data_IF_726014560663
#
_entry.id   IF_726014560663
#
_cell.length_a   1.000
_cell.length_b   1.000
_cell.length_c   1.000
_cell.angle_alpha   90.00
_cell.angle_beta   90.00
_cell.angle_gamma   90.00
#
_symmetry.space_group_name_H-M   'P 1'
#
loop_
_entity.id
_entity.type
_entity.pdbx_description
1 polymer ?
#
# COMPACT_ATOMS: atom_id res chain seq x y z
N UNK A 1 16.50 -4.94 -13.52
CA UNK A 1 15.36 -3.75 -12.49
C UNK A 1 15.46 -2.68 -12.86
N UNK A 2 14.60 -1.49 -12.99
CA UNK A 2 14.31 -0.31 -13.12
C UNK A 2 15.34 0.88 -12.77
N UNK A 3 15.96 1.44 -13.32
CA UNK A 3 17.33 2.41 -12.89
C UNK A 3 16.63 3.37 -11.55
N UNK A 4 15.39 3.56 -12.11
CA UNK A 4 14.75 4.62 -11.35
C UNK A 4 14.66 4.50 -9.71
N UNK A 5 14.15 3.19 -9.28
CA UNK A 5 13.71 2.56 -8.55
C UNK A 5 15.24 1.59 -7.82
N UNK A 6 16.25 1.53 -8.45
CA UNK A 6 17.37 1.01 -7.74
C UNK A 6 17.86 2.44 -7.22
N UNK A 7 17.47 3.38 -7.58
CA UNK A 7 17.56 5.04 -7.55
C UNK A 7 17.29 5.56 -6.03
N UNK A 8 16.31 4.97 -6.12
CA UNK A 8 15.19 5.89 -5.26
C UNK A 8 14.84 4.86 -3.78
N UNK A 9 14.31 3.47 -4.30
CA UNK A 9 13.62 2.54 -3.28
C UNK A 9 12.53 2.70 -4.15
N UNK A 10 11.66 3.77 -4.33
CA UNK A 10 10.17 3.38 -5.36
C UNK A 10 9.57 4.40 -6.48
N UNK A 11 8.60 4.09 -6.71
CA UNK A 11 8.15 4.78 -7.92
C UNK A 11 6.43 5.20 -7.25
N UNK A 12 6.46 6.41 -7.48
CA UNK A 12 4.95 7.23 -7.48
C UNK A 12 3.95 6.74 -9.12
N UNK A 13 3.15 5.73 -8.90
CA UNK A 13 2.06 5.43 -10.06
C UNK A 13 1.23 5.91 -9.93
N UNK A 14 0.83 7.44 -10.49
CA UNK A 14 -0.30 8.01 -10.72
C UNK A 14 -1.37 7.32 -11.04
N UNK A 15 -2.78 7.54 -10.98
CA UNK A 15 -3.86 7.02 -11.25
C UNK A 15 -3.55 5.43 -11.50
N UNK A 16 -2.99 4.61 -10.38
CA UNK A 16 -2.56 2.75 -11.02
C UNK A 16 -4.02 2.48 -11.06
N UNK A 17 -4.91 2.62 -10.07
CA UNK A 17 -6.27 2.53 -10.77
C UNK A 17 -7.35 3.63 -10.97
N UNK A 18 -8.33 3.96 -11.75
CA UNK A 18 -9.05 4.90 -11.81
C UNK A 18 -9.93 5.43 -10.57
N UNK A 19 -10.11 6.52 -10.47
CA UNK A 19 -10.60 7.20 -9.21
C UNK A 19 -11.98 6.36 -8.11
N UNK A 20 -12.80 6.38 -9.27
CA UNK A 20 -14.00 5.42 -9.54
C UNK A 20 -13.95 4.21 -9.01
N UNK A 21 -13.00 3.55 -9.24
CA UNK A 21 -13.12 1.95 -9.22
C UNK A 21 -12.29 1.67 -7.30
N UNK A 22 -11.30 2.70 -7.23
CA UNK A 22 -11.03 2.88 -5.86
C UNK A 22 -11.95 3.26 -5.06
N UNK A 23 -12.88 3.76 -4.58
CA UNK A 23 -14.23 4.20 -4.32
C UNK A 23 -14.77 3.29 -4.49
N UNK A 24 -15.04 2.93 -5.54
CA UNK A 24 -16.05 1.46 -5.18
C UNK A 24 -15.05 0.41 -4.51
N UNK A 25 -14.08 -0.09 -4.81
CA UNK A 25 -13.34 -1.21 -3.48
C UNK A 25 -13.52 -0.86 -2.19
N UNK A 26 -13.36 0.80 -1.63
CA UNK A 26 -13.35 0.88 -0.25
C UNK A 26 -14.55 1.07 -0.10
N UNK A 27 -15.85 1.54 -0.66
CA UNK A 27 -16.64 0.98 -0.28
C UNK A 27 -17.03 -0.58 0.38
N UNK A 28 -16.90 -1.57 -0.75
CA UNK A 28 -17.16 -2.73 -0.92
C UNK A 28 -16.12 -3.04 0.78
N UNK A 29 -15.20 -2.62 0.87
CA UNK A 29 -14.33 -3.36 1.79
C UNK A 29 -14.78 -2.85 3.40
N UNK A 30 -15.15 -1.23 3.26
CA UNK A 30 -15.65 -1.02 4.36
C UNK A 30 -17.27 -1.81 4.91
N UNK A 31 -18.15 -2.02 3.92
CA UNK A 31 -18.82 -2.86 3.81
C UNK A 31 -18.85 -4.16 4.28
N UNK A 32 -18.01 -4.62 4.70
CA UNK A 32 -17.57 -5.89 4.84
C UNK A 32 -17.00 -6.17 6.06
N UNK A 33 -16.09 -4.82 6.12
CA UNK A 33 -15.44 -5.00 8.02
C UNK A 33 -16.76 -4.39 8.42
N UNK A 34 -17.66 -3.45 8.70
CA UNK A 34 -18.84 -3.68 9.29
C UNK A 34 -19.81 -5.00 9.62
N UNK A 35 -20.10 -5.35 8.48
CA UNK A 35 -20.62 -6.68 8.43
C UNK A 35 -20.36 -7.86 9.49
N UNK A 36 -18.90 -8.03 9.39
CA UNK A 36 -18.46 -9.18 9.82
C UNK A 36 -17.56 -8.36 11.46
N UNK A 37 -17.78 -7.57 11.84
CA UNK A 37 -17.10 -6.64 13.00
C UNK A 37 -15.67 -7.14 13.10
N UNK A 38 -14.66 -6.62 11.87
CA UNK A 38 -13.42 -7.24 11.62
C UNK A 38 -12.49 -6.46 12.88
N UNK A 39 -11.95 -7.27 13.37
CA UNK A 39 -10.98 -6.30 15.03
C UNK A 39 -9.88 -5.65 14.34
N UNK A 40 -9.15 -4.95 16.07
CA UNK A 40 -8.23 -4.12 15.54
C UNK A 40 -6.63 -4.77 14.76
N UNK A 41 -5.74 -3.81 14.37
CA UNK A 41 -4.76 -4.34 14.10
C UNK A 41 -3.91 -4.97 14.99
N UNK A 42 -3.01 -5.97 15.04
CA UNK A 42 -2.24 -5.87 15.99
C UNK A 42 -0.87 -4.83 15.54
N UNK A 43 -0.38 -4.44 14.76
CA UNK A 43 0.82 -3.83 14.21
C UNK A 43 0.37 -2.47 14.57
N UNK A 44 -1.54 -1.72 14.01
CA UNK A 44 -1.55 -0.59 14.48
C UNK A 44 -2.74 -0.38 15.17
N UNK A 45 -2.82 0.21 16.76
CA UNK A 45 -4.02 -0.28 17.61
C UNK A 45 -5.36 0.55 16.61
N UNK A 46 -6.22 0.42 16.84
CA UNK A 46 -7.66 0.89 16.77
C UNK A 46 -7.47 0.59 15.08
N UNK A 47 -7.33 0.47 14.15
CA UNK A 47 -7.42 0.25 12.94
C UNK A 47 -8.03 -0.94 12.82
N UNK A 48 -8.50 -1.30 11.58
CA UNK A 48 -9.02 -2.72 11.28
C UNK A 48 -8.35 -3.09 9.65
N UNK A 49 -8.41 -4.14 9.82
CA UNK A 49 -7.43 -4.86 8.65
C UNK A 49 -7.69 -6.62 8.42
N UNK A 50 -7.48 -6.39 7.13
CA UNK A 50 -8.06 -8.18 6.22
C UNK A 50 -6.98 -8.33 5.67
N UNK A 51 -6.80 -9.79 5.27
CA UNK A 51 -5.37 -10.15 4.85
C UNK A 51 -6.45 -10.74 3.68
N UNK A 52 -6.29 -10.57 1.85
CA UNK A 52 -6.40 -11.46 0.95
C UNK A 52 -8.22 -11.05 1.43
N UNK A 53 -8.76 -10.04 1.10
CA UNK A 53 -10.17 -9.60 0.63
C UNK A 53 -10.60 -9.93 -0.66
N UNK A 54 -11.52 -10.77 -1.34
CA UNK A 54 -11.73 -11.16 -2.50
C UNK A 54 -10.97 -10.13 -3.46
N UNK A 55 -12.09 -8.64 -3.48
CA UNK A 55 -11.76 -8.16 -4.91
C UNK A 55 -10.17 -7.15 -4.39
N UNK A 56 -9.52 -7.37 -3.60
CA UNK A 56 -7.75 -6.71 -3.26
C UNK A 56 -6.87 -8.10 -4.45
N UNK A 57 -7.90 -9.23 -3.93
CA UNK A 57 -6.68 -10.30 -4.50
C UNK A 57 -7.27 -10.39 -6.05
N UNK A 58 -8.35 -10.26 -6.63
CA UNK A 58 -8.44 -10.10 -8.13
C UNK A 58 -7.52 -8.83 -8.49
N UNK A 59 -7.51 -7.72 -7.86
CA UNK A 59 -6.78 -6.72 -8.51
C UNK A 59 -5.09 -6.87 -8.64
N UNK A 60 -4.59 -8.01 -7.41
CA UNK A 60 -3.08 -8.27 -7.54
C UNK A 60 -2.85 -9.26 -8.44
N UNK A 61 -3.90 -9.75 -8.61
CA UNK A 61 -3.39 -11.06 -10.01
C UNK A 61 -3.79 -10.14 -11.08
N UNK A 62 -4.76 -9.34 -11.50
CA UNK A 62 -5.38 -8.36 -12.66
C UNK A 62 -3.60 -7.42 -13.00
N UNK A 63 -3.43 -7.02 -11.81
CA UNK A 63 -2.03 -5.55 -11.77
C UNK A 63 -0.46 -6.44 -11.93
N UNK A 64 -0.17 -7.86 -11.64
CA UNK A 64 1.17 -8.19 -11.74
C UNK A 64 1.72 -8.25 -13.45
N UNK A 65 1.06 -8.04 -14.60
CA UNK A 65 1.84 -7.55 -15.38
C UNK A 65 2.31 -6.14 -15.58
N UNK A 66 1.79 -5.65 -15.19
CA UNK A 66 1.92 -3.78 -14.99
C UNK A 66 3.03 -3.73 -14.13
N UNK A 67 2.83 -4.70 -13.00
CA UNK A 67 4.10 -4.04 -12.12
C UNK A 67 5.22 -4.75 -12.40
N UNK A 68 5.12 -5.64 -13.44
CA UNK A 68 6.46 -6.37 -13.72
C UNK A 68 6.47 -5.21 -14.78
N UNK A 69 6.03 -4.71 -15.38
CA UNK A 69 6.70 -4.10 -16.46
C UNK A 69 7.04 -2.18 -15.44
N UNK A 70 6.74 -2.10 -14.54
CA UNK A 70 7.30 -0.96 -13.79
C UNK A 70 8.27 -1.37 -13.19
N UNK A 71 8.80 -2.80 -12.19
CA UNK A 71 9.69 -2.92 -11.98
C UNK A 71 10.90 -3.22 -12.82
N UNK A 72 10.62 -3.57 -13.99
CA UNK A 72 11.57 -4.30 -15.57
C UNK A 72 12.00 -5.63 -14.71
N UNK A 73 11.28 -6.43 -14.11
CA UNK A 73 11.26 -7.60 -13.27
C UNK A 73 10.52 -8.48 -12.85
N UNK A 74 10.42 -10.33 -13.49
CA UNK A 74 9.50 -10.41 -13.29
C UNK A 74 8.89 -10.38 -11.92
N UNK A 75 7.82 -9.79 -11.36
CA UNK A 75 7.13 -10.40 -9.82
C UNK A 75 6.60 -11.65 -10.08
N UNK A 76 6.00 -12.21 -8.64
CA UNK A 76 4.65 -13.29 -8.59
C UNK A 76 4.40 -12.15 -7.04
N UNK A 77 2.72 -12.62 -7.31
CA UNK A 77 1.92 -12.03 -6.72
C UNK A 77 2.38 -13.06 -5.43
N UNK A 78 2.26 -12.25 -3.80
CA UNK A 78 1.90 -13.14 -2.59
C UNK A 78 1.01 -13.08 -1.76
N UNK A 79 0.39 -11.85 -1.32
CA UNK A 79 -0.97 -11.33 -0.62
C UNK A 79 -1.26 -10.02 -0.96
N UNK A 80 -2.18 -9.55 -0.30
CA UNK A 80 -3.17 -8.25 -0.20
C UNK A 80 -3.05 -8.32 1.55
N UNK A 81 -2.90 -7.34 1.86
CA UNK A 81 -3.42 -6.85 2.81
C UNK A 81 -3.99 -5.06 3.02
N UNK A 82 -5.41 -4.84 3.86
CA UNK A 82 -6.17 -3.59 3.48
C UNK A 82 -6.17 -3.21 4.86
N UNK A 83 -6.01 -2.11 5.20
CA UNK A 83 -6.16 -1.46 6.39
C UNK A 83 -7.09 -0.14 6.65
N UNK A 84 -7.91 0.02 7.19
CA UNK A 84 -8.78 1.51 7.61
C UNK A 84 -8.21 1.58 8.73
N UNK A 85 -7.32 2.98 8.98
CA UNK A 85 -6.93 4.17 9.79
C UNK A 85 -7.84 4.66 10.52
N UNK A 86 -7.65 4.87 11.07
CA UNK A 86 -8.22 5.90 12.12
C UNK A 86 -7.70 7.32 12.92
N UNK A 87 -8.04 8.26 13.20
CA UNK A 87 -7.73 9.15 13.69
C UNK A 87 -6.62 8.67 14.77
N UNK A 88 -5.30 9.24 14.79
CA UNK A 88 -4.09 9.21 16.38
C UNK A 88 -3.69 8.01 15.01
N UNK A 89 -3.55 6.99 14.46
CA UNK A 89 -2.69 6.20 14.13
C UNK A 89 -1.74 6.23 13.85
N UNK A 90 -0.27 5.65 13.78
CA UNK A 90 0.45 5.79 13.12
C UNK A 90 1.13 4.82 12.19
N UNK A 91 1.85 4.78 11.57
CA UNK A 91 2.58 2.92 11.14
C UNK A 91 4.30 3.80 11.19
N UNK A 92 5.02 2.69 12.55
CA UNK A 92 6.11 2.54 12.85
C UNK A 92 6.99 2.44 11.48
N UNK A 93 8.08 3.44 11.60
CA UNK A 93 9.26 3.20 10.53
C UNK A 93 10.01 1.16 10.52
N UNK A 94 9.95 0.77 10.02
CA UNK A 94 9.96 -0.28 9.42
C UNK A 94 10.58 -0.77 7.89
N UNK A 95 11.30 -1.82 7.63
CA UNK A 95 11.51 -2.18 6.21
C UNK A 95 10.09 -4.05 6.68
N UNK A 96 9.75 -4.23 5.19
CA UNK A 96 8.86 -5.48 4.94
C UNK A 96 9.86 -6.78 5.41
N UNK A 97 8.94 -7.75 5.52
CA UNK A 97 9.45 -9.25 5.72
C UNK A 97 9.52 -9.73 3.85
N UNK A 98 9.80 -10.78 3.57
CA UNK A 98 10.92 -11.33 2.37
C UNK A 98 9.62 -11.33 1.54
N UNK A 99 8.06 -11.95 1.68
CA UNK A 99 7.10 -12.09 1.15
C UNK A 99 6.28 -10.54 0.59
N UNK A 100 7.18 -9.07 0.93
CA UNK A 100 6.64 -8.07 0.81
C UNK A 100 8.00 -7.09 -0.23
N UNK A 101 8.49 -8.54 -0.56
CA UNK A 101 9.82 -7.67 -1.53
C UNK A 101 9.88 -6.61 -2.16
N UNK A 102 8.67 -6.90 -3.44
CA UNK A 102 8.09 -5.79 -3.51
C UNK A 102 6.82 -5.25 -3.19
N UNK A 103 6.54 -3.71 -2.93
CA UNK A 103 5.15 -3.53 -2.54
C UNK A 103 4.30 -2.13 -2.92
N UNK A 104 3.45 -2.40 -3.11
CA UNK A 104 2.52 -1.10 -3.26
C UNK A 104 1.62 -0.66 -2.27
N UNK A 105 1.25 0.42 -1.82
CA UNK A 105 0.85 1.40 -1.07
C UNK A 105 -0.33 1.47 -2.35
N UNK A 106 -1.97 1.32 -2.32
CA UNK A 106 -2.65 1.77 -2.98
C UNK A 106 -3.70 2.48 -2.20
N UNK A 107 -3.96 4.29 -2.48
CA UNK A 107 -4.93 5.15 -1.88
C UNK A 107 -6.26 4.63 -2.35
N UNK A 108 -7.19 4.24 -1.40
CA UNK A 108 -8.54 4.02 -2.05
C UNK A 108 -9.15 5.15 -1.36
N UNK A 109 -9.30 5.63 -0.22
CA UNK A 109 -10.20 6.40 0.33
C UNK A 109 -10.06 7.31 1.50
N UNK A 110 -10.06 8.76 1.43
CA UNK A 110 -9.25 9.68 2.62
C UNK A 110 -10.36 10.54 3.04
N UNK A 111 -10.54 11.19 4.00
CA UNK A 111 -10.52 12.48 4.79
C UNK A 111 -9.63 13.34 4.86
N UNK A 112 -8.64 12.59 4.74
CA UNK A 112 -7.74 14.03 4.97
C UNK A 112 -6.09 13.65 4.62
N UNK A 113 -5.07 14.71 4.25
CA UNK A 113 -4.10 13.98 3.27
C UNK A 113 -3.31 13.58 4.45
N UNK A 114 -2.71 12.24 4.11
CA UNK A 114 -2.07 11.37 5.10
C UNK A 114 -0.36 11.42 4.08
N UNK A 115 0.59 11.68 4.05
CA UNK A 115 2.02 11.37 3.99
C UNK A 115 2.31 9.85 3.84
N UNK A 116 3.10 9.51 3.20
CA UNK A 116 3.90 8.19 3.53
C UNK A 116 5.34 8.61 3.22
N UNK A 117 6.11 8.25 4.07
CA UNK A 117 7.60 8.38 4.41
C UNK A 117 8.62 7.33 3.71
N UNK A 118 9.37 7.51 2.84
CA UNK A 118 10.37 6.19 2.45
C UNK A 118 11.49 7.01 2.50
N UNK A 119 12.35 6.34 2.83
CA UNK A 119 13.80 6.19 2.48
C UNK A 119 14.62 6.00 1.71
N UNK A 120 15.70 7.15 0.95
CA UNK A 120 15.95 6.40 -0.17
C UNK A 120 17.12 6.08 0.17
N UNK A 121 18.07 5.30 -0.61
CA UNK A 121 19.55 4.66 -0.32
C UNK A 121 20.76 5.56 -0.09
N UNK A 122 20.64 6.94 -0.69
CA UNK A 122 21.33 7.74 -0.06
C UNK A 122 21.10 8.31 0.92
N UNK A 123 19.94 7.85 2.01
CA UNK A 123 19.76 8.18 3.48
C UNK A 123 18.54 9.21 3.81
N UNK A 124 18.29 9.99 2.43
CA UNK A 124 17.05 10.85 2.31
C UNK A 124 15.93 10.12 2.24
N UNK A 125 15.04 11.11 3.02
CA UNK A 125 13.31 10.90 3.34
C UNK A 125 12.66 11.56 2.47
N UNK A 126 11.97 11.04 2.32
CA UNK A 126 10.86 11.88 1.33
C UNK A 126 9.43 11.14 1.71
N UNK A 127 8.25 12.40 1.88
CA UNK A 127 7.22 12.24 2.21
C UNK A 127 6.44 12.31 0.49
N UNK A 128 5.32 11.47 0.73
CA UNK A 128 4.34 11.51 -1.19
C UNK A 128 3.04 11.06 -0.20
N UNK A 129 2.13 12.30 -0.80
CA UNK A 129 0.95 12.53 -0.95
C UNK A 129 0.11 11.24 -2.01
N UNK A 130 -0.97 10.46 -1.36
CA UNK A 130 -1.58 9.65 -2.55
C UNK A 130 -3.06 10.07 -2.69
N UNK A 131 -3.58 10.37 -3.90
CA UNK A 131 -5.06 10.49 -3.96
C UNK A 131 -5.45 8.93 -4.36
N UNK A 132 -6.88 9.17 -4.18
CA UNK A 132 -7.59 7.48 -4.47
C UNK A 132 -7.29 7.08 -5.98
N UNK A 133 -6.80 5.65 -5.97
CA UNK A 133 -6.12 5.15 -7.05
C UNK A 133 -4.78 5.50 -7.65
N UNK A 134 -3.81 6.36 -6.43
CA UNK A 134 -2.64 6.20 -6.97
C UNK A 134 -1.94 5.27 -6.11
N UNK A 135 -1.01 4.83 -6.47
CA UNK A 135 -0.21 4.25 -5.97
C UNK A 135 1.35 4.47 -5.75
N UNK A 136 2.30 3.93 -4.54
CA UNK A 136 3.35 3.93 -4.59
C UNK A 136 4.20 2.61 -4.75
N UNK A 137 4.96 2.01 -5.65
CA UNK A 137 5.57 1.23 -5.51
C UNK A 137 7.11 1.20 -4.78
N UNK A 138 7.29 0.40 -3.97
CA UNK A 138 8.65 0.44 -2.97
C UNK A 138 9.28 -0.83 -2.83
N UNK A 139 10.83 -1.28 -2.74
CA UNK A 139 11.43 -2.44 -2.60
C UNK A 139 11.33 -2.28 -0.97
N UNK A 140 10.14 -3.11 -0.46
CA UNK A 140 9.74 -3.50 1.01
C UNK A 140 10.48 -3.72 2.17
N UNK A 141 11.66 -4.93 1.58
CA UNK A 141 12.90 -5.16 2.13
C UNK A 141 13.82 -4.29 2.42
N UNK A 142 14.06 -3.27 1.82
CA UNK A 142 15.52 -2.48 1.60
C UNK A 142 15.47 -0.90 1.79
N UNK A 143 13.58 -0.42 1.64
CA UNK A 143 12.83 0.63 1.66
C UNK A 143 12.54 0.94 3.10
N UNK A 144 13.34 1.45 4.39
CA UNK A 144 12.64 1.84 5.36
C UNK A 144 11.31 2.66 4.90
N UNK A 145 10.08 2.93 5.18
CA UNK A 145 9.39 3.44 5.47
C UNK A 145 8.53 4.09 6.81
N UNK A 146 7.37 4.66 6.97
CA UNK A 146 6.87 4.78 7.83
C UNK A 146 5.52 6.38 7.52
N UNK A 147 4.54 6.21 8.80
CA UNK A 147 3.69 7.14 8.40
C UNK A 147 3.40 7.86 10.09
N UNK A 148 3.26 9.19 10.08
CA UNK A 148 3.76 10.11 11.13
C UNK A 148 1.97 10.12 11.85
N UNK A 149 1.49 10.53 12.95
CA UNK A 149 0.21 10.41 13.44
C UNK A 149 -0.79 11.08 11.96
N UNK A 150 -2.30 10.24 11.85
CA UNK A 150 -3.17 10.58 10.96
C UNK A 150 -3.85 11.56 11.83
N UNK A 151 -4.07 12.71 11.01
CA UNK A 151 -5.26 13.58 11.62
C UNK A 151 -6.37 13.85 11.30
N UNK A 152 -6.75 12.71 10.22
CA UNK A 152 -8.04 12.44 9.60
C UNK A 152 -8.95 11.89 10.52
N UNK A 153 -10.03 11.24 9.83
CA UNK A 153 -10.96 10.47 10.29
C UNK A 153 -10.86 9.33 10.06
N UNK A 154 -10.88 8.76 8.86
CA UNK A 154 -10.72 7.69 7.81
C UNK A 154 -9.62 7.45 7.29
N UNK A 155 -8.91 6.53 6.82
CA UNK A 155 -7.81 6.09 6.00
C UNK A 155 -7.82 5.15 5.04
N UNK A 156 -8.80 4.96 3.84
CA UNK A 156 -8.56 3.37 3.34
C UNK A 156 -7.80 2.54 2.53
N UNK A 157 -6.75 2.11 2.71
CA UNK A 157 -5.36 1.38 1.59
C UNK A 157 -5.77 0.00 1.61
N UNK A 158 -4.90 -0.15 0.53
CA UNK A 158 -4.48 -1.51 0.49
C UNK A 158 -2.95 -2.19 -0.09
N UNK A 159 -2.37 -2.71 0.77
CA UNK A 159 -0.96 -3.53 0.01
C UNK A 159 -0.92 -4.27 -0.95
N UNK A 160 -0.74 -4.57 -1.69
CA UNK A 160 -0.45 -5.36 -2.87
C UNK A 160 1.02 -5.53 -2.66
N UNK A 161 1.45 -7.21 -2.42
CA UNK A 161 2.86 -7.61 -2.17
C UNK A 161 3.05 -8.55 -3.22
N UNK A 162 3.78 -8.35 -3.47
CA UNK A 162 4.58 -9.35 -4.47
C UNK A 162 6.17 -9.60 -4.05
N UNK A 163 6.54 -10.93 -5.06
CA UNK A 163 8.23 -11.20 -4.74
C UNK A 163 8.80 -11.60 -6.58
N UNK A 164 10.11 -10.55 -6.19
CA UNK A 164 11.34 -10.98 -7.54
C UNK A 164 10.86 -12.84 -7.90
N UNK A 165 10.85 -12.49 -9.71
CA UNK A 165 11.24 -14.19 -9.63
C UNK A 165 12.54 -14.18 -10.12
N UNK A 166 13.11 -15.81 -9.23
CA UNK A 166 14.51 -16.09 -9.55
C UNK A 166 14.78 -17.24 -9.96
#
# INVERSE_FOLDING_TARGET
MNQYIENSNFIYIPKFIFPERANQLAKEFLEFVEKYDIKDDVQVENSQSYQNFVGFLELLCEKTPEVTKFLGETVLPTYTYARVYKNGNELTRHTDRHACEVSLTLQLKKDHDWPIYIKKPNGESVGIDLDSGDAIMYLGCEAEHWREKFEGTEYVQVFLHYVRSR
#
